data_IF_242592862385
#
_entry.id   IF_242592862385
#
_cell.length_a   1.000
_cell.length_b   1.000
_cell.length_c   1.000
_cell.angle_alpha   90.00
_cell.angle_beta   90.00
_cell.angle_gamma   90.00
#
_symmetry.space_group_name_H-M   'P 1'
#
loop_
_entity.id
_entity.type
_entity.pdbx_description
1 polymer ?
#
# COMPACT_ATOMS: atom_id res chain seq x y z
N UNK A 1 10.10 -12.87 4.42
CA UNK A 1 9.73 -13.00 5.54
C UNK A 1 10.72 -13.86 7.12
N UNK A 2 11.80 -14.44 7.45
CA UNK A 2 12.33 -14.80 8.14
C UNK A 2 13.03 -13.42 8.78
N UNK A 3 13.92 -12.17 7.85
CA UNK A 3 14.63 -11.65 8.51
C UNK A 3 13.40 -10.38 9.40
N UNK A 4 12.79 -10.30 8.72
CA UNK A 4 11.14 -9.25 9.45
C UNK A 4 10.60 -10.52 10.82
N UNK A 5 10.66 -11.18 10.38
CA UNK A 5 10.73 -12.21 11.74
C UNK A 5 11.41 -11.67 12.80
N UNK A 6 12.73 -11.53 12.63
CA UNK A 6 13.63 -11.49 13.06
C UNK A 6 13.88 -10.05 13.81
N UNK A 7 13.73 -8.96 12.83
CA UNK A 7 13.72 -7.82 13.31
C UNK A 7 11.84 -7.13 14.32
N UNK A 8 11.11 -7.84 13.93
CA UNK A 8 10.17 -7.70 14.62
C UNK A 8 10.08 -8.43 16.33
N UNK A 9 10.90 -9.26 16.25
CA UNK A 9 11.36 -10.30 17.57
C UNK A 9 12.54 -9.08 18.26
N UNK A 10 13.35 -8.64 17.72
CA UNK A 10 14.37 -7.65 18.38
C UNK A 10 13.49 -6.49 18.79
N UNK A 11 12.54 -5.61 18.39
CA UNK A 11 11.45 -4.98 18.54
C UNK A 11 10.74 -5.02 19.95
N UNK A 12 10.33 -6.35 19.64
CA UNK A 12 9.61 -6.53 20.74
C UNK A 12 10.46 -7.04 22.47
N UNK A 13 11.86 -7.43 22.16
CA UNK A 13 12.49 -7.02 23.26
C UNK A 13 12.90 -6.03 23.51
N UNK A 14 13.26 -5.24 22.94
CA UNK A 14 13.56 -3.44 22.61
C UNK A 14 12.68 -2.68 23.53
N UNK A 15 11.75 -2.48 23.42
CA UNK A 15 10.15 -2.12 23.34
C UNK A 15 9.78 -2.43 24.71
N UNK A 16 8.97 -4.07 24.95
CA UNK A 16 8.94 -4.68 26.44
C UNK A 16 10.22 -4.63 27.35
N UNK A 17 11.87 -4.34 27.37
CA UNK A 17 12.02 -4.28 28.47
C UNK A 17 12.76 -3.02 28.73
N UNK A 18 13.17 -2.98 30.37
CA UNK A 18 13.81 -2.07 30.68
C UNK A 18 15.05 -1.38 30.00
N UNK A 19 15.12 -1.52 28.49
CA UNK A 19 16.14 -1.69 27.83
C UNK A 19 16.74 0.01 26.99
N UNK A 20 15.75 0.64 26.81
CA UNK A 20 15.40 2.04 26.17
C UNK A 20 15.67 2.50 27.35
N UNK A 21 15.02 2.36 28.61
CA UNK A 21 15.32 3.52 29.90
C UNK A 21 17.23 3.45 30.33
N UNK A 22 18.08 2.21 29.68
CA UNK A 22 19.44 2.20 30.06
C UNK A 22 20.51 2.89 29.05
N UNK A 23 20.92 3.60 29.12
CA UNK A 23 22.01 4.61 28.25
C UNK A 23 22.95 3.44 28.37
N UNK A 24 23.34 2.68 29.41
CA UNK A 24 24.99 1.65 29.34
C UNK A 24 24.57 0.65 27.85
N UNK A 25 23.32 -0.04 28.54
CA UNK A 25 22.71 -1.03 27.64
C UNK A 25 22.53 -0.62 26.19
N UNK A 26 21.88 0.71 25.66
CA UNK A 26 21.95 0.79 24.27
C UNK A 26 23.21 1.32 24.20
N UNK A 27 24.66 1.51 24.98
CA UNK A 27 26.05 1.72 24.18
C UNK A 27 26.52 0.92 23.83
N UNK A 28 26.16 -0.58 24.60
CA UNK A 28 26.47 -1.83 24.92
C UNK A 28 26.35 -2.55 23.46
N UNK A 29 24.88 -2.84 23.22
CA UNK A 29 24.64 -3.09 21.69
C UNK A 29 24.36 -2.45 20.65
N UNK A 30 24.88 -0.50 20.82
CA UNK A 30 25.75 0.05 19.45
C UNK A 30 26.76 -0.63 19.31
N UNK A 31 27.79 -0.62 20.44
CA UNK A 31 29.16 -1.44 20.23
C UNK A 31 29.24 -2.41 19.84
N UNK A 32 28.17 -3.37 19.84
CA UNK A 32 28.22 -4.68 19.03
C UNK A 32 27.30 -4.54 18.04
N UNK A 33 26.47 -3.94 17.38
CA UNK A 33 26.22 -3.28 16.40
C UNK A 33 27.18 -2.68 15.13
N UNK A 34 27.54 -1.90 15.54
CA UNK A 34 28.87 -1.05 14.38
C UNK A 34 30.39 -1.82 14.10
N UNK A 35 29.90 -3.10 14.73
CA UNK A 35 30.88 -3.73 14.30
C UNK A 35 30.69 -5.26 13.30
N UNK A 36 29.36 -5.38 13.00
CA UNK A 36 28.70 -5.47 12.08
C UNK A 36 27.86 -5.16 11.18
N UNK A 37 28.28 -3.63 11.58
CA UNK A 37 26.82 -2.96 10.41
C UNK A 37 27.76 -1.65 10.02
N UNK A 38 27.85 -1.61 8.82
CA UNK A 38 27.94 -0.45 8.45
C UNK A 38 27.17 0.89 8.49
N UNK A 39 26.71 1.40 9.46
CA UNK A 39 25.70 2.95 9.01
C UNK A 39 26.78 4.54 10.01
N UNK A 40 25.73 5.57 9.02
CA UNK A 40 26.30 6.77 9.17
C UNK A 40 25.56 6.87 10.41
N UNK A 41 24.81 6.36 11.52
CA UNK A 41 24.42 6.64 12.49
C UNK A 41 24.94 6.74 13.77
N UNK A 42 25.28 8.00 14.60
CA UNK A 42 26.29 8.16 15.38
C UNK A 42 25.45 7.89 16.69
N UNK A 43 26.04 7.04 18.06
CA UNK A 43 25.24 6.75 19.09
C UNK A 43 24.39 7.73 20.22
N UNK A 44 24.93 8.87 19.63
CA UNK A 44 23.76 10.08 19.97
C UNK A 44 22.48 10.59 19.59
N UNK A 45 22.57 9.94 18.19
CA UNK A 45 21.45 9.80 17.33
C UNK A 45 20.50 8.92 17.77
N UNK A 46 21.05 7.95 18.06
CA UNK A 46 20.36 6.37 18.53
C UNK A 46 19.92 6.67 19.85
N UNK A 47 20.27 7.08 20.62
CA UNK A 47 20.02 7.64 22.12
C UNK A 47 18.93 8.56 21.92
N UNK A 48 19.48 9.65 21.35
CA UNK A 48 17.66 10.59 20.66
C UNK A 48 16.85 9.99 20.60
N UNK A 49 16.85 8.77 19.26
CA UNK A 49 15.69 8.36 18.86
C UNK A 49 14.96 7.30 19.72
N UNK A 50 15.83 6.60 20.59
CA UNK A 50 15.04 5.86 21.62
C UNK A 50 14.46 6.35 22.36
N UNK A 51 15.20 7.80 23.14
CA UNK A 51 14.12 8.46 24.44
C UNK A 51 12.85 8.88 23.16
N UNK A 52 12.85 9.40 21.98
CA UNK A 52 11.40 9.71 21.36
C UNK A 52 10.78 8.68 21.69
N UNK A 53 11.55 7.49 20.71
CA UNK A 53 10.41 6.44 20.47
C UNK A 53 9.57 5.80 22.15
N UNK A 54 10.63 6.21 23.26
CA UNK A 54 9.81 5.66 24.64
C UNK A 54 9.35 6.72 25.22
N UNK A 55 9.05 8.10 24.54
CA UNK A 55 8.20 9.44 24.94
C UNK A 55 6.73 9.00 24.44
N UNK A 56 6.84 8.72 22.83
CA UNK A 56 5.66 8.36 22.55
C UNK A 56 5.15 6.99 22.09
N UNK A 57 3.85 7.01 23.52
CA UNK A 57 3.39 5.17 23.89
C UNK A 57 2.97 4.61 23.38
N UNK A 58 2.57 4.96 21.73
CA UNK A 58 1.69 4.53 21.02
C UNK A 58 2.26 4.77 19.35
N UNK A 59 3.23 4.28 19.10
CA UNK A 59 3.97 3.67 17.55
C UNK A 59 3.98 2.76 16.76
N UNK A 60 3.47 3.01 15.75
CA UNK A 60 3.23 2.00 14.69
C UNK A 60 4.49 1.36 14.06
N UNK A 61 5.18 0.55 13.46
CA UNK A 61 5.98 -0.42 12.70
C UNK A 61 5.73 -0.22 11.53
N UNK A 62 5.45 0.52 10.58
CA UNK A 62 4.59 0.09 9.24
C UNK A 62 6.59 -0.74 8.66
N UNK A 63 5.96 -1.65 7.84
CA UNK A 63 6.46 -2.45 7.25
C UNK A 63 6.46 -2.42 5.32
N UNK A 64 7.02 -2.09 4.81
CA UNK A 64 6.99 -2.20 3.29
C UNK A 64 7.93 -2.93 2.33
N UNK A 65 7.61 -3.74 1.43
CA UNK A 65 8.62 -4.40 0.51
C UNK A 65 8.33 -4.04 -0.67
N UNK A 66 9.31 -3.92 -1.42
CA UNK A 66 9.18 -3.50 -3.08
C UNK A 66 9.74 -5.16 -2.72
N UNK A 67 8.70 -5.73 -3.74
CA UNK A 67 9.25 -7.39 -4.53
C UNK A 67 8.03 -8.08 -5.27
N UNK A 68 8.22 -8.71 -6.18
CA UNK A 68 7.63 -9.24 -7.60
C UNK A 68 6.46 -10.04 -7.00
N UNK A 69 6.16 -10.04 -5.72
CA UNK A 69 4.60 -10.75 -5.06
C UNK A 69 4.50 -11.86 -5.84
N UNK A 70 5.58 -12.65 -5.94
CA UNK A 70 5.66 -14.29 -7.03
C UNK A 70 5.14 -14.81 -5.73
N UNK A 71 3.72 -15.82 -6.16
CA UNK A 71 3.19 -17.24 -5.48
C UNK A 71 4.58 -18.16 -5.90
N UNK A 72 5.12 -19.09 -5.06
CA UNK A 72 6.25 -19.78 -5.35
C UNK A 72 6.15 -20.59 -5.94
N UNK A 73 4.68 -20.94 -6.59
CA UNK A 73 4.74 -22.11 -7.49
C UNK A 73 4.61 -21.81 -8.90
N UNK A 74 4.67 -20.92 -9.73
CA UNK A 74 4.60 -20.37 -10.69
C UNK A 74 6.09 -19.60 -11.37
N UNK A 75 6.41 -20.45 -12.53
CA UNK A 75 7.35 -20.12 -12.84
C UNK A 75 7.57 -18.65 -13.69
N UNK A 76 6.24 -17.88 -13.49
CA UNK A 76 6.21 -16.98 -14.53
C UNK A 76 5.39 -16.00 -13.35
N UNK A 77 5.99 -14.56 -12.96
CA UNK A 77 4.87 -13.83 -11.66
C UNK A 77 3.55 -12.95 -12.73
N UNK A 78 2.94 -12.84 -12.33
CA UNK A 78 1.64 -11.69 -12.84
C UNK A 78 2.27 -10.27 -12.46
N UNK A 79 1.82 -9.78 -13.38
CA UNK A 79 2.41 -8.24 -13.49
C UNK A 79 1.28 -7.51 -12.86
N UNK A 80 0.89 -7.74 -11.50
CA UNK A 80 0.24 -6.42 -10.90
C UNK A 80 0.47 -5.90 -9.51
N UNK A 81 1.51 -6.35 -9.40
CA UNK A 81 2.35 -5.51 -7.99
C UNK A 81 3.75 -4.40 -9.28
N UNK A 82 4.37 -3.63 -8.15
CA UNK A 82 5.24 -2.74 -8.81
C UNK A 82 6.08 -3.30 -9.45
N UNK A 83 7.30 -5.00 -9.41
CA UNK A 83 7.39 -5.63 -9.80
C UNK A 83 6.93 -7.09 -10.50
N UNK A 84 7.81 -7.07 -11.32
CA UNK A 84 7.67 -8.30 -11.57
C UNK A 84 8.74 -8.92 -11.97
N UNK A 85 8.51 -10.72 -12.12
CA UNK A 85 9.64 -11.55 -12.31
C UNK A 85 9.45 -11.81 -13.93
N UNK A 86 10.07 -11.84 -14.94
CA UNK A 86 10.19 -11.99 -16.65
C UNK A 86 10.67 -13.52 -16.69
N UNK A 87 10.18 -14.04 -17.66
CA UNK A 87 10.72 -15.51 -18.01
C UNK A 87 12.23 -15.37 -18.11
N UNK A 88 12.69 -16.31 -17.24
CA UNK A 88 14.06 -15.97 -17.36
C UNK A 88 14.63 -16.51 -18.89
N UNK A 89 13.84 -16.88 -19.99
CA UNK A 89 14.68 -17.15 -21.20
C UNK A 89 15.00 -15.79 -21.58
N UNK A 90 14.42 -14.77 -21.72
CA UNK A 90 14.69 -13.42 -21.83
C UNK A 90 15.93 -12.68 -21.32
N UNK A 91 16.18 -13.71 -20.76
CA UNK A 91 17.48 -12.76 -19.64
C UNK A 91 18.30 -13.73 -19.32
N UNK A 92 18.60 -15.03 -20.32
CA UNK A 92 19.98 -15.57 -20.79
C UNK A 92 20.01 -16.31 -19.18
N UNK A 93 18.82 -16.73 -18.41
CA UNK A 93 18.51 -17.66 -17.63
C UNK A 93 18.92 -16.88 -15.76
N UNK A 94 19.20 -15.83 -16.08
CA UNK A 94 19.48 -14.89 -15.30
C UNK A 94 17.49 -14.70 -14.57
N UNK A 95 18.08 -14.35 -13.25
CA UNK A 95 16.96 -13.89 -12.39
C UNK A 95 17.07 -12.46 -12.37
N UNK A 96 16.12 -11.59 -12.84
CA UNK A 96 16.04 -10.09 -12.54
C UNK A 96 14.34 -9.84 -12.44
N UNK A 97 14.65 -8.80 -11.83
CA UNK A 97 13.34 -8.24 -11.71
C UNK A 97 12.85 -7.11 -12.70
N UNK A 98 12.07 -6.70 -13.05
CA UNK A 98 11.18 -5.14 -13.88
C UNK A 98 9.93 -4.67 -13.44
N UNK A 99 10.48 -3.30 -13.77
CA UNK A 99 9.34 -2.33 -12.99
C UNK A 99 8.37 -2.61 -13.92
N UNK A 100 7.01 -3.12 -13.21
CA UNK A 100 5.45 -3.07 -14.08
C UNK A 100 5.02 -2.32 -14.94
N UNK A 101 4.84 -2.34 -15.99
CA UNK A 101 4.49 -1.81 -17.30
C UNK A 101 5.39 -0.92 -18.24
N UNK A 102 6.95 -1.46 -17.65
CA UNK A 102 7.71 -1.33 -18.87
C UNK A 102 7.74 -2.03 -19.91
N UNK A 103 7.48 -1.16 -21.31
CA UNK A 103 7.87 -1.41 -22.40
C UNK A 103 9.33 -1.66 -22.61
N UNK A 104 9.99 -2.52 -23.13
CA UNK A 104 11.36 -3.35 -22.70
C UNK A 104 12.15 -1.43 -23.41
N UNK A 105 11.36 -0.69 -24.26
CA UNK A 105 12.05 0.11 -24.50
C UNK A 105 12.19 1.33 -23.80
N UNK A 106 11.56 1.39 -22.20
CA UNK A 106 11.85 1.90 -21.19
C UNK A 106 11.45 1.52 -19.82
N UNK A 107 12.71 1.26 -19.82
CA UNK A 107 13.26 0.28 -18.59
C UNK A 107 13.54 1.18 -17.33
N UNK A 108 13.21 2.47 -17.69
CA UNK A 108 13.39 4.10 -16.50
C UNK A 108 12.08 4.65 -16.38
N UNK A 109 11.47 4.01 -16.22
CA UNK A 109 10.06 4.47 -15.78
C UNK A 109 9.99 4.28 -14.44
N UNK A 110 10.11 4.71 -13.67
CA UNK A 110 10.02 4.41 -11.87
C UNK A 110 8.72 5.52 -11.04
N UNK A 111 7.85 6.01 -11.78
CA UNK A 111 6.91 7.00 -11.69
C UNK A 111 5.98 6.19 -10.35
N UNK A 112 5.26 4.90 -11.11
CA UNK A 112 4.77 4.15 -10.06
C UNK A 112 5.18 3.81 -8.71
N UNK A 113 6.74 3.45 -9.16
CA UNK A 113 7.17 3.19 -7.09
C UNK A 113 7.37 4.70 -6.24
N UNK A 114 8.01 5.60 -7.26
CA UNK A 114 7.90 6.62 -6.54
C UNK A 114 6.57 7.15 -5.83
N UNK A 115 5.81 7.44 -6.77
CA UNK A 115 4.10 7.09 -6.05
C UNK A 115 3.99 6.69 -4.74
N UNK A 116 4.25 5.52 -4.90
CA UNK A 116 4.15 4.68 -3.63
C UNK A 116 4.84 5.17 -2.47
N UNK A 117 6.37 5.22 -2.63
CA UNK A 117 7.65 5.85 -2.10
C UNK A 117 6.54 7.04 -1.51
N UNK A 118 5.96 7.80 -2.21
CA UNK A 118 5.43 9.26 -1.58
C UNK A 118 4.40 9.16 -0.42
N UNK A 119 3.64 8.07 -0.58
CA UNK A 119 2.56 7.66 0.14
C UNK A 119 3.07 7.23 1.43
N UNK A 120 4.19 6.45 1.15
CA UNK A 120 4.65 5.31 2.27
C UNK A 120 4.84 6.60 3.14
N UNK A 121 6.26 7.43 2.88
CA UNK A 121 6.13 8.53 3.44
C UNK A 121 5.46 9.35 4.33
N UNK A 122 4.99 10.05 3.42
CA UNK A 122 3.68 11.23 3.37
C UNK A 122 2.44 10.89 3.94
N UNK A 123 2.16 10.02 3.44
CA UNK A 123 0.96 9.21 3.78
C UNK A 123 0.59 8.59 5.23
N UNK A 124 1.47 7.51 5.92
CA UNK A 124 1.67 6.60 6.50
C UNK A 124 -0.10 6.03 6.86
N UNK A 125 -0.57 6.71 7.62
CA UNK A 125 -1.83 6.30 8.12
C UNK A 125 -2.64 5.79 7.18
N UNK A 126 -2.57 6.30 6.05
CA UNK A 126 -3.20 4.49 5.18
C UNK A 126 -3.47 3.81 5.25
N UNK A 127 -2.48 2.78 5.98
CA UNK A 127 -1.69 1.45 6.48
C UNK A 127 -2.23 1.31 8.10
N UNK A 128 -2.63 2.52 8.64
CA UNK A 128 -3.25 2.36 9.20
C UNK A 128 -4.75 2.57 10.02
N UNK A 129 -5.33 3.47 9.26
CA UNK A 129 -6.81 3.74 8.75
C UNK A 129 -7.69 2.48 8.35
N UNK A 130 -7.11 1.94 7.63
CA UNK A 130 -8.03 0.65 7.18
C UNK A 130 -9.13 0.60 6.93
N UNK A 131 -9.80 1.50 6.20
CA UNK A 131 -11.30 2.02 5.66
C UNK A 131 -11.62 1.23 4.77
N UNK A 132 -12.86 0.19 4.82
CA UNK A 132 -13.23 -0.73 3.99
C UNK A 132 -13.46 0.18 2.50
N UNK A 133 -12.79 -0.79 1.72
CA UNK A 133 -13.32 -0.04 0.33
C UNK A 133 -14.00 -1.34 -0.70
N UNK A 134 -15.14 -0.99 -1.03
CA UNK A 134 -15.78 -2.17 -2.07
C UNK A 134 -16.30 -1.65 -3.32
N UNK A 135 -15.74 -1.99 -4.40
CA UNK A 135 -16.00 -1.84 -5.93
C UNK A 135 -16.72 -2.39 -6.56
N UNK A 136 -17.81 -1.88 -7.14
CA UNK A 136 -18.36 -2.37 -8.02
C UNK A 136 -18.81 -1.93 -9.47
N UNK A 137 -18.72 -2.99 -9.97
CA UNK A 137 -18.84 -2.58 -11.89
C UNK A 137 -20.09 -2.57 -12.36
N UNK A 138 -20.76 -1.59 -12.81
CA UNK A 138 -22.09 -1.23 -13.61
C UNK A 138 -22.26 -1.81 -14.82
N UNK A 139 -20.94 -1.91 -15.51
CA UNK A 139 -20.68 -1.89 -17.16
C UNK A 139 -20.71 -3.77 -17.21
N UNK A 140 -21.01 -4.24 -18.64
CA UNK A 140 -21.07 -5.64 -18.68
C UNK A 140 -19.60 -5.54 -19.19
N UNK A 141 -18.67 -5.21 -18.79
CA UNK A 141 -17.61 -5.53 -19.15
C UNK A 141 -16.43 -6.19 -18.10
N UNK A 142 -15.92 -7.40 -18.41
CA UNK A 142 -15.35 -8.36 -17.13
C UNK A 142 -13.96 -7.85 -16.73
N UNK A 143 -14.22 -7.79 -15.59
CA UNK A 143 -13.08 -7.49 -14.78
C UNK A 143 -12.13 -6.09 -14.75
N UNK A 144 -13.24 -5.44 -14.67
CA UNK A 144 -12.86 -3.76 -14.54
C UNK A 144 -12.69 -3.39 -12.93
N UNK A 145 -13.51 -3.98 -12.19
CA UNK A 145 -13.66 -3.62 -10.49
C UNK A 145 -12.00 -4.61 -9.86
N UNK A 146 -12.03 -5.50 -10.93
CA UNK A 146 -10.96 -6.47 -10.51
C UNK A 146 -9.47 -5.47 -10.77
N UNK A 147 -9.66 -4.88 -11.71
CA UNK A 147 -8.14 -4.06 -12.11
C UNK A 147 -7.99 -3.15 -11.16
N UNK A 148 -9.34 -2.71 -11.10
CA UNK A 148 -9.37 -1.16 -10.47
C UNK A 148 -8.60 -1.68 -9.11
N UNK A 149 -8.90 -2.69 -8.73
CA UNK A 149 -9.03 -3.12 -7.26
C UNK A 149 -7.35 -3.39 -6.81
N UNK A 150 -6.84 -3.86 -7.97
CA UNK A 150 -5.57 -4.52 -8.24
C UNK A 150 -4.09 -2.77 -7.86
N UNK A 151 -4.83 -2.10 -8.41
CA UNK A 151 -4.37 -0.43 -9.10
C UNK A 151 -4.15 0.15 -7.53
N UNK A 152 -5.20 0.25 -6.75
CA UNK A 152 -5.33 0.87 -5.30
C UNK A 152 -5.04 0.00 -4.28
N UNK A 153 -5.24 -1.33 -4.25
CA UNK A 153 -4.20 -1.90 -2.90
C UNK A 153 -3.01 -2.35 -2.88
N UNK A 154 -2.07 -1.84 -4.17
CA UNK A 154 -0.68 -2.13 -4.14
C UNK A 154 -0.48 -0.35 -3.47
N UNK A 155 -0.87 0.40 -3.38
CA UNK A 155 -1.07 1.52 -2.72
C UNK A 155 -1.11 1.61 -1.19
N UNK A 156 -1.97 0.84 -0.72
CA UNK A 156 -2.26 0.57 0.58
C UNK A 156 -4.01 0.68 1.12
N UNK A 157 -4.32 0.97 -0.33
CA UNK A 157 -6.18 0.39 0.14
C UNK A 157 -6.37 -0.81 0.21
N UNK A 158 -7.42 -0.66 1.27
CA UNK A 158 -7.88 -2.09 1.94
C UNK A 158 -9.76 -2.19 1.20
N UNK A 159 -9.10 -3.01 0.01
CA UNK A 159 -10.45 -3.59 -1.26
C UNK A 159 -10.87 -5.42 -0.65
N UNK A 160 -12.21 -5.06 0.26
CA UNK A 160 -12.64 -6.51 1.33
C UNK A 160 -13.03 -7.11 -0.46
N UNK A 161 -13.91 -6.61 -0.74
CA UNK A 161 -14.35 -6.84 -1.97
C UNK A 161 -14.72 -5.79 -3.53
N UNK A 162 -15.24 -7.17 -3.97
CA UNK A 162 -15.31 -6.45 -5.49
C UNK A 162 -16.44 -7.13 -6.31
N UNK A 163 -17.51 -6.51 -6.90
CA UNK A 163 -18.59 -6.86 -7.10
C UNK A 163 -19.73 -6.46 -8.89
N UNK A 164 -20.08 -7.27 -8.79
CA UNK A 164 -21.08 -6.57 -10.47
C UNK A 164 -22.71 -6.04 -10.01
N UNK A 165 -22.98 -4.77 -10.44
CA UNK A 165 -24.46 -4.50 -10.32
C UNK A 165 -25.35 -3.97 -11.56
N UNK A 166 -24.26 -4.36 -12.69
CA UNK A 166 -25.11 -4.57 -14.27
C UNK A 166 -26.58 -4.23 -14.14
N UNK A 167 -27.02 -5.37 -13.16
CA UNK A 167 -28.46 -5.66 -13.37
C UNK A 167 -29.64 -5.04 -12.57
N UNK A 168 -28.85 -4.01 -12.11
CA UNK A 168 -29.43 -3.07 -11.48
C UNK A 168 -30.47 -1.96 -12.28
N UNK A 169 -31.24 -1.70 -12.01
CA UNK A 169 -32.19 -0.75 -12.69
C UNK A 169 -31.51 0.82 -12.99
N UNK A 170 -30.72 1.29 -12.18
CA UNK A 170 -29.61 2.52 -11.86
C UNK A 170 -28.95 2.64 -12.72
N UNK A 171 -29.50 3.77 -13.61
CA UNK A 171 -28.58 4.51 -14.90
C UNK A 171 -27.52 5.63 -14.08
N UNK A 172 -26.18 5.33 -14.11
CA UNK A 172 -25.57 6.11 -13.67
C UNK A 172 -24.83 6.70 -14.69
N UNK A 173 -24.45 8.14 -14.61
CA UNK A 173 -24.10 9.06 -15.68
C UNK A 173 -22.18 9.14 -15.40
N UNK A 174 -21.83 9.00 -14.14
CA UNK A 174 -20.21 8.89 -13.73
C UNK A 174 -20.24 8.00 -12.84
N UNK A 175 -18.70 7.53 -13.21
CA UNK A 175 -18.21 7.22 -11.75
C UNK A 175 -18.39 7.48 -10.64
N UNK A 176 -19.06 7.35 -9.77
CA UNK A 176 -19.00 7.50 -8.30
C UNK A 176 -18.54 6.98 -7.14
N UNK A 177 -17.74 7.93 -6.28
CA UNK A 177 -17.58 7.13 -4.64
C UNK A 177 -18.07 7.85 -3.85
N UNK A 178 -19.50 6.70 -3.40
CA UNK A 178 -20.07 6.94 -2.05
C UNK A 178 -19.18 6.82 -0.66
N UNK A 179 -19.68 7.60 0.33
CA UNK A 179 -18.39 7.64 1.21
C UNK A 179 -19.06 7.55 2.72
N UNK A 180 -19.49 6.64 3.97
CA UNK A 180 -19.60 6.91 5.17
C UNK A 180 -18.92 6.41 6.25
N UNK A 181 -19.29 7.02 7.44
CA UNK A 181 -18.83 6.72 8.91
C UNK A 181 -16.86 6.85 8.53
N UNK A 182 -16.48 8.10 7.84
CA UNK A 182 -15.55 8.74 7.36
C UNK A 182 -15.10 9.96 7.95
N UNK A 183 -13.54 10.26 8.81
CA UNK A 183 -13.32 11.39 9.17
C UNK A 183 -12.82 12.25 7.96
N UNK A 184 -13.44 13.45 7.80
CA UNK A 184 -13.34 14.48 7.10
C UNK A 184 -11.88 14.64 6.50
N UNK A 185 -10.51 14.33 7.77
CA UNK A 185 -9.93 14.40 7.61
C UNK A 185 -8.63 13.29 7.49
N UNK A 186 -9.62 12.47 6.99
CA UNK A 186 -8.85 10.68 6.80
C UNK A 186 -7.72 10.93 5.43
N UNK A 187 -6.76 10.26 5.82
CA UNK A 187 -5.95 10.37 4.59
C UNK A 187 -6.51 9.52 3.48
N UNK A 188 -7.00 8.29 3.69
CA UNK A 188 -7.77 7.53 2.98
C UNK A 188 -8.75 8.84 2.23
N UNK A 189 -9.74 9.13 2.31
CA UNK A 189 -10.36 10.17 1.66
C UNK A 189 -9.53 11.06 0.61
N UNK A 190 -9.02 11.80 1.26
CA UNK A 190 -7.66 12.54 0.80
C UNK A 190 -7.36 12.34 -0.52
N UNK A 191 -6.57 10.79 -0.50
CA UNK A 191 -5.76 9.96 -1.76
C UNK A 191 -6.95 9.71 -2.65
N UNK A 192 -7.60 9.51 -1.93
CA UNK A 192 -8.92 8.88 -3.50
C UNK A 192 -9.66 10.25 -4.15
N UNK A 193 -9.80 11.70 -3.11
CA UNK A 193 -10.13 12.90 -4.25
C UNK A 193 -8.55 12.68 -5.17
N UNK A 194 -7.42 12.57 -4.92
CA UNK A 194 -6.12 12.78 -5.65
C UNK A 194 -6.25 11.79 -6.94
N UNK A 195 -6.45 10.56 -6.41
CA UNK A 195 -6.58 9.55 -7.32
C UNK A 195 -7.36 9.72 -8.51
N UNK A 196 -8.59 10.04 -8.01
CA UNK A 196 -10.12 10.02 -8.59
C UNK A 196 -10.65 11.60 -8.84
N UNK A 197 -10.60 12.07 -10.30
CA UNK A 197 -11.85 13.50 -10.54
C UNK A 197 -13.11 12.57 -10.54
N UNK A 198 -13.68 12.15 -9.45
CA UNK A 198 -15.11 11.41 -10.09
C UNK A 198 -15.91 12.01 -9.01
N UNK A 199 -17.20 11.66 -8.66
CA UNK A 199 -18.23 12.28 -8.09
C UNK A 199 -18.04 11.91 -6.56
N UNK A 200 -17.78 12.46 -5.72
CA UNK A 200 -17.71 12.35 -4.05
C UNK A 200 -19.22 12.29 -3.28
N UNK A 201 -19.80 11.57 -3.14
CA UNK A 201 -21.17 11.18 -2.40
C UNK A 201 -21.08 11.20 -1.11
N UNK A 202 -21.33 11.64 0.07
CA UNK A 202 -21.42 11.31 1.73
C UNK A 202 -22.99 10.51 1.56
N UNK A 203 -22.91 9.49 2.28
CA UNK A 203 -23.99 8.64 2.44
C UNK A 203 -24.59 8.48 3.87
N UNK A 204 -25.22 7.98 4.90
CA UNK A 204 -25.32 7.61 6.27
C UNK A 204 -25.34 5.85 6.05
N UNK A 205 -25.58 5.67 5.33
CA UNK A 205 -25.15 3.82 5.01
C UNK A 205 -25.10 3.63 3.81
N UNK A 206 -23.69 2.49 3.63
CA UNK A 206 -23.75 1.73 2.42
C UNK A 206 -24.69 1.50 1.38
N UNK A 207 -24.79 1.73 0.30
CA UNK A 207 -25.95 1.84 -0.76
C UNK A 207 -25.80 -0.30 -1.10
N UNK A 208 -24.66 -0.50 -1.66
CA UNK A 208 -24.86 -1.62 -2.37
C UNK A 208 -24.32 -3.14 -1.70
N UNK A 209 -23.13 -2.60 -0.62
CA UNK A 209 -22.42 -3.26 0.17
C UNK A 209 -23.41 -4.22 1.48
N UNK A 210 -23.85 -5.34 1.60
CA UNK A 210 -24.10 -5.96 2.83
C UNK A 210 -23.27 -5.60 4.40
N UNK A 211 -22.45 -5.06 3.75
CA UNK A 211 -21.28 -5.42 4.86
C UNK A 211 -21.29 -3.85 5.66
N UNK A 212 -20.06 -3.19 6.28
CA UNK A 212 -20.17 -2.27 7.18
C UNK A 212 -19.16 -1.25 6.36
N UNK A 213 -18.75 -1.59 4.57
CA UNK A 213 -17.69 -0.68 4.24
C UNK A 213 -17.82 0.74 4.08
N UNK A 214 -16.92 1.36 4.20
CA UNK A 214 -16.32 2.65 3.85
C UNK A 214 -16.86 3.47 3.09
N UNK A 215 -16.25 2.43 2.13
CA UNK A 215 -16.33 3.54 0.57
C UNK A 215 -17.05 2.22 -0.08
N UNK A 216 -17.84 3.24 -1.41
CA UNK A 216 -18.10 2.18 -1.97
C UNK A 216 -18.11 2.97 -3.80
N UNK A 217 -17.13 1.85 -4.39
CA UNK A 217 -16.65 2.70 -5.44
C UNK A 217 -17.43 2.18 -7.06
N UNK A 218 -18.26 2.87 -7.36
CA UNK A 218 -19.35 2.30 -8.50
C UNK A 218 -18.78 2.87 -10.26
N UNK A 219 -17.99 1.77 -10.63
CA UNK A 219 -17.31 1.90 -12.13
C UNK A 219 -18.43 2.16 -13.41
N UNK A 220 -18.45 3.32 -13.62
CA UNK A 220 -19.34 3.72 -15.13
C UNK A 220 -18.39 3.95 -16.50
N UNK A 221 -18.72 4.30 -17.58
CA UNK A 221 -17.87 4.13 -18.78
C UNK A 221 -17.01 5.39 -18.30
N UNK A 222 -16.62 6.37 -17.74
CA UNK A 222 -15.73 7.04 -18.19
C UNK A 222 -14.83 6.91 -17.72
N UNK A 223 -14.81 5.87 -16.52
CA UNK A 223 -13.78 4.86 -16.25
C UNK A 223 -12.64 4.71 -17.47
N UNK A 224 -13.30 4.09 -18.57
CA UNK A 224 -12.74 3.65 -20.00
C UNK A 224 -12.16 4.27 -20.75
N UNK A 225 -12.48 5.74 -20.56
CA UNK A 225 -12.35 6.80 -21.52
C UNK A 225 -11.13 7.86 -20.35
N UNK A 226 -10.74 7.78 -19.34
CA UNK A 226 -10.06 8.20 -18.40
C UNK A 226 -8.83 7.51 -18.37
N UNK A 227 -7.49 7.92 -19.16
CA UNK A 227 -6.48 7.30 -19.56
C UNK A 227 -5.78 7.16 -17.50
N UNK A 228 -6.71 6.61 -16.99
CA UNK A 228 -6.23 6.96 -15.93
C UNK A 228 -5.11 5.47 -14.79
N UNK A 229 -4.19 6.42 -15.54
CA UNK A 229 -3.25 6.48 -14.74
C UNK A 229 -3.04 7.13 -13.51
N UNK A 230 -2.89 6.16 -12.32
CA UNK A 230 -2.90 6.88 -10.85
C UNK A 230 -1.83 7.88 -11.23
N UNK A 231 -2.03 9.25 -11.38
CA UNK A 231 -0.80 9.95 -11.31
C UNK A 231 -1.28 10.98 -9.63
N UNK A 232 0.15 10.75 -9.01
CA UNK A 232 0.34 11.71 -7.63
C UNK A 232 0.81 13.25 -8.50
#
# INVERSE_FOLDING_TARGET
IRQQQVIRSIKDKLTGSYFLTSPLKIKELYNVFINHVSTDLTLSTIIKLAYHLNSTWDFTILSSNLNDSCFYWSDTCEKWWFLYTPSREFFWWMSVLLIDWTDYNNLNDYSEIQDYTDIVFNYPEIFTENYEINIFNSLKINHLAWALSNDIVRYGFNVPAINSIWNTREIYSKSTIYYNNVDKNSVTLRLLKTFFNWEFKKVESPIYSKSSANFEIIIWEDYLWDNNTFKF
#
